data_IF_915792904692
#
_entry.id   IF_915792904692
#
_cell.length_a   1.000
_cell.length_b   1.000
_cell.length_c   1.000
_cell.angle_alpha   90.00
_cell.angle_beta   90.00
_cell.angle_gamma   90.00
#
_symmetry.space_group_name_H-M   'P 1'
#
loop_
_entity.id
_entity.type
_entity.pdbx_description
1 polymer ?
#
# COMPACT_ATOMS: atom_id res chain seq x y z
N UNK A 1 0.92 18.50 5.63
CA UNK A 1 0.35 17.48 4.41
C UNK A 1 1.48 16.85 3.22
N UNK A 2 1.39 15.83 3.07
CA UNK A 2 2.56 14.79 2.34
C UNK A 2 2.24 14.46 0.71
N UNK A 3 1.04 14.20 0.99
CA UNK A 3 0.33 13.27 -0.38
C UNK A 3 0.32 14.49 -1.58
N UNK A 4 1.06 14.09 -2.38
CA UNK A 4 1.19 14.95 -3.50
C UNK A 4 1.10 14.29 -4.66
N UNK A 5 0.91 15.30 -6.09
CA UNK A 5 1.08 14.60 -7.02
C UNK A 5 2.44 13.55 -6.73
N UNK A 6 3.59 13.94 -6.72
CA UNK A 6 4.70 12.60 -6.47
C UNK A 6 4.24 11.36 -6.11
N UNK A 7 3.37 11.34 -5.19
CA UNK A 7 3.59 10.28 -4.86
C UNK A 7 1.96 9.52 -5.45
N UNK A 8 1.04 10.24 -6.13
CA UNK A 8 0.09 9.94 -7.41
C UNK A 8 1.63 8.81 -8.23
N UNK A 9 2.43 9.48 -8.70
CA UNK A 9 2.92 9.00 -9.78
C UNK A 9 3.75 7.59 -9.35
N UNK A 10 4.07 7.92 -8.20
CA UNK A 10 4.64 6.89 -7.30
C UNK A 10 4.17 5.54 -7.35
N UNK A 11 2.79 5.85 -7.11
CA UNK A 11 1.89 4.77 -6.96
C UNK A 11 0.71 4.21 -8.22
N UNK A 12 1.67 4.40 -9.40
CA UNK A 12 1.12 4.39 -10.92
C UNK A 12 1.41 2.70 -11.04
N UNK A 13 0.18 1.69 -11.23
CA UNK A 13 0.13 0.39 -11.31
C UNK A 13 0.60 0.13 -12.59
N UNK A 14 0.48 1.19 -13.79
CA UNK A 14 1.15 1.00 -14.87
C UNK A 14 2.79 0.98 -14.73
N UNK A 15 3.46 1.64 -14.16
CA UNK A 15 4.74 1.89 -13.78
C UNK A 15 5.77 1.41 -13.03
N UNK A 16 4.89 0.99 -11.69
CA UNK A 16 5.37 0.28 -10.83
C UNK A 16 5.87 -1.43 -10.98
N UNK A 17 6.54 -2.03 -10.73
CA UNK A 17 7.32 -2.75 -11.31
C UNK A 17 7.27 -3.83 -9.36
N UNK A 18 5.77 -4.92 -9.61
CA UNK A 18 5.99 -5.65 -8.43
C UNK A 18 5.99 -7.05 -8.71
N UNK A 19 5.69 -8.10 -8.01
CA UNK A 19 6.44 -9.27 -7.78
C UNK A 19 5.07 -9.96 -8.27
N UNK A 20 5.11 -10.56 -9.48
CA UNK A 20 4.27 -11.42 -10.18
C UNK A 20 3.57 -12.43 -9.45
N UNK A 21 3.68 -13.11 -8.08
CA UNK A 21 3.22 -13.43 -7.19
C UNK A 21 2.26 -12.26 -6.46
N UNK A 22 2.34 -11.26 -6.43
CA UNK A 22 1.40 -10.52 -5.38
C UNK A 22 0.52 -9.41 -6.53
N UNK A 23 -0.78 -9.65 -7.27
CA UNK A 23 -1.32 -8.85 -8.19
C UNK A 23 -1.79 -7.65 -7.28
N UNK A 24 -2.29 -6.69 -7.76
CA UNK A 24 -2.47 -5.69 -7.08
C UNK A 24 -3.48 -4.71 -8.30
N UNK A 25 -4.78 -4.81 -7.87
CA UNK A 25 -5.65 -4.02 -8.76
C UNK A 25 -6.05 -2.43 -8.39
N UNK A 26 -5.70 -2.16 -6.83
CA UNK A 26 -5.87 -0.41 -6.59
C UNK A 26 -4.47 -0.68 -5.67
N UNK A 27 -4.03 0.89 -6.05
CA UNK A 27 -2.88 1.19 -4.73
C UNK A 27 -3.15 2.80 -5.08
N UNK A 28 -3.21 3.41 -3.88
CA UNK A 28 -3.54 4.53 -2.91
C UNK A 28 -3.30 5.19 -1.78
N UNK A 29 -3.04 6.16 -1.77
CA UNK A 29 -2.32 6.81 -0.22
C UNK A 29 -3.49 7.79 0.23
N UNK A 30 -2.73 7.77 1.54
CA UNK A 30 -3.89 8.85 2.38
C UNK A 30 -2.81 9.32 2.93
N UNK A 31 -3.23 10.74 3.65
CA UNK A 31 -1.92 11.25 4.76
C UNK A 31 -2.36 10.78 5.94
N UNK A 32 -1.16 10.24 6.51
CA UNK A 32 -1.20 9.45 7.71
C UNK A 32 -0.59 10.03 9.28
N UNK A 33 -0.32 10.01 10.27
CA UNK A 33 0.33 10.63 11.53
C UNK A 33 0.52 9.51 11.92
N UNK A 34 1.90 9.19 12.69
CA UNK A 34 2.29 7.92 13.34
C UNK A 34 1.74 8.05 14.43
N UNK A 35 1.75 7.25 15.31
CA UNK A 35 1.81 7.12 16.94
C UNK A 35 2.80 8.33 17.44
N UNK A 36 4.02 8.46 16.90
CA UNK A 36 4.63 9.37 17.91
C UNK A 36 4.35 10.78 17.29
N UNK A 37 3.84 10.91 16.07
CA UNK A 37 2.81 12.45 15.81
C UNK A 37 3.57 12.74 14.55
N UNK A 38 4.98 11.74 14.09
CA UNK A 38 5.65 11.77 12.69
C UNK A 38 4.54 12.29 11.38
N UNK A 39 4.87 12.62 10.53
CA UNK A 39 3.82 12.64 9.26
C UNK A 39 4.59 11.42 8.94
N UNK A 40 3.49 11.05 8.36
CA UNK A 40 3.81 9.34 6.97
C UNK A 40 2.60 9.71 5.83
N UNK A 41 2.81 8.40 5.44
CA UNK A 41 1.59 7.94 4.44
C UNK A 41 1.36 6.94 4.69
N UNK A 42 0.03 6.36 4.42
CA UNK A 42 -0.90 5.18 4.65
C UNK A 42 -1.16 4.85 3.40
N UNK A 43 -0.54 3.62 2.71
CA UNK A 43 -0.35 3.08 1.54
C UNK A 43 -1.26 1.53 1.70
N UNK A 44 -2.24 1.93 0.32
CA UNK A 44 -3.20 0.87 0.88
C UNK A 44 -3.50 0.15 -0.83
N UNK A 45 -3.33 -1.16 -0.62
CA UNK A 45 -2.67 -1.81 -1.88
C UNK A 45 -4.31 -2.75 -1.83
N UNK A 46 -4.90 -2.85 -3.21
CA UNK A 46 -5.71 -3.90 -2.71
C UNK A 46 -5.57 -4.99 -3.79
N UNK A 47 -5.94 -6.59 -2.97
CA UNK A 47 -6.08 -7.66 -4.08
C UNK A 47 -7.25 -7.68 -4.44
N UNK A 48 -7.00 -8.72 -5.50
CA UNK A 48 -8.01 -9.57 -5.96
C UNK A 48 -8.49 -10.62 -5.14
N UNK A 49 -10.37 -10.26 -5.39
CA UNK A 49 -10.97 -11.27 -4.29
C UNK A 49 -10.64 -12.85 -4.20
N UNK A 50 -10.62 -13.24 -5.86
CA UNK A 50 -9.84 -14.41 -5.77
C UNK A 50 -8.21 -15.49 -5.64
N UNK A 51 -7.91 -13.90 -4.95
CA UNK A 51 -6.15 -14.52 -4.47
C UNK A 51 -6.69 -15.32 -3.91
N UNK A 52 -5.54 -16.55 -3.57
CA UNK A 52 -5.61 -17.34 -2.91
C UNK A 52 -4.24 -16.80 -1.88
N UNK A 53 -4.86 -16.60 -0.87
CA UNK A 53 -4.20 -15.63 0.29
C UNK A 53 -2.42 -16.37 0.81
N UNK A 54 -3.24 -18.29 0.67
CA UNK A 54 -2.00 -19.10 1.44
C UNK A 54 -1.05 -19.31 0.00
N UNK A 55 -0.88 -19.08 -1.33
CA UNK A 55 -0.32 -19.20 -2.26
C UNK A 55 0.75 -17.90 -2.18
N UNK A 56 0.47 -16.98 -1.23
CA UNK A 56 1.04 -15.42 -1.45
C UNK A 56 2.19 -16.20 -0.30
N UNK A 57 3.89 -15.54 -0.67
CA UNK A 57 4.61 -15.70 0.60
C UNK A 57 4.84 -14.92 1.58
N UNK A 58 5.80 -14.75 2.01
CA UNK A 58 5.84 -13.53 2.80
C UNK A 58 7.09 -12.90 2.29
N UNK A 59 7.89 -13.47 1.35
CA UNK A 59 9.16 -13.20 0.50
C UNK A 59 7.86 -11.92 -0.67
N UNK A 60 7.09 -12.54 -0.75
CA UNK A 60 6.68 -11.66 -2.18
C UNK A 60 6.07 -10.29 -1.85
N UNK A 61 5.30 -10.36 -0.34
CA UNK A 61 4.52 -9.10 0.48
C UNK A 61 5.79 -8.42 0.41
N UNK A 62 6.92 -8.77 1.13
CA UNK A 62 8.09 -8.08 1.64
C UNK A 62 8.92 -7.39 0.13
N UNK A 63 8.63 -8.01 -0.98
CA UNK A 63 9.28 -7.15 -2.26
C UNK A 63 8.25 -6.61 -2.88
N UNK A 64 6.85 -6.57 -2.31
CA UNK A 64 6.11 -5.62 -3.02
C UNK A 64 5.80 -4.65 -2.34
N UNK A 65 5.91 -4.52 -0.69
CA UNK A 65 6.55 -3.35 0.00
C UNK A 65 7.31 -2.82 -0.13
N UNK A 66 8.59 -3.35 -0.96
CA UNK A 66 9.52 -2.70 -0.99
C UNK A 66 9.84 -1.75 -2.34
N UNK A 67 9.32 -2.38 -3.10
CA UNK A 67 8.92 -1.66 -4.47
C UNK A 67 7.80 -0.77 -4.14
N UNK A 68 7.34 -0.52 -4.10
CA UNK A 68 5.94 0.76 -3.36
C UNK A 68 7.22 1.88 -2.74
N UNK A 69 7.85 1.60 -1.52
CA UNK A 69 8.56 2.30 -0.78
C UNK A 69 9.30 2.98 -1.77
N UNK A 70 9.85 1.92 -2.25
CA UNK A 70 11.52 2.59 -3.36
C UNK A 70 10.97 3.69 -4.50
N UNK A 71 9.84 2.94 -5.10
CA UNK A 71 8.86 4.37 -5.84
C UNK A 71 8.57 5.43 -5.31
N UNK A 72 8.21 5.62 -3.65
CA UNK A 72 8.17 6.65 -3.23
C UNK A 72 8.84 7.40 -3.11
N UNK A 73 10.08 6.86 -2.45
CA UNK A 73 11.54 7.57 -1.82
C UNK A 73 11.97 7.97 -3.06
N UNK A 74 12.32 7.28 -4.53
CA UNK A 74 12.42 7.92 -5.81
C UNK A 74 12.05 8.72 -6.33
N UNK A 75 10.79 9.27 -6.00
CA UNK A 75 10.24 10.81 -6.29
C UNK A 75 10.64 12.05 -5.46
N UNK A 76 11.12 11.59 -4.71
CA UNK A 76 12.06 12.60 -3.62
C UNK A 76 11.06 13.01 -2.03
N UNK A 77 9.90 11.89 -2.17
CA UNK A 77 9.07 12.12 -0.73
C UNK A 77 9.85 10.80 0.52
N UNK A 78 10.30 12.01 1.37
CA UNK A 78 10.90 11.24 2.96
C UNK A 78 10.26 10.76 3.71
N UNK A 79 8.85 11.04 3.71
CA UNK A 79 8.12 10.42 4.66
C UNK A 79 8.11 8.83 4.89
N UNK A 80 8.01 8.22 5.57
CA UNK A 80 8.00 6.74 5.80
C UNK A 80 6.33 5.96 5.27
N UNK A 81 6.54 5.45 4.33
CA UNK A 81 4.87 4.69 3.87
C UNK A 81 4.57 3.55 4.60
N UNK A 82 3.82 3.56 5.43
CA UNK A 82 2.78 2.42 6.35
C UNK A 82 1.98 1.98 5.21
N UNK A 83 2.51 0.74 4.70
CA UNK A 83 1.86 -0.51 3.59
C UNK A 83 0.67 -1.29 4.10
N UNK A 84 -0.84 -0.99 3.69
CA UNK A 84 -1.60 -2.07 4.39
C UNK A 84 -1.83 -2.94 2.68
N UNK A 85 -1.90 -4.19 2.87
CA UNK A 85 -2.45 -5.32 1.42
C UNK A 85 -3.94 -6.05 2.44
N UNK A 86 -4.77 -5.65 1.19
CA UNK A 86 -6.16 -6.54 1.47
C UNK A 86 -6.61 -7.04 0.64
N UNK A 87 -7.55 -7.47 1.18
CA UNK A 87 -8.90 -7.57 -0.51
C UNK A 87 -9.88 -6.72 -0.24
N UNK A 88 -10.43 -5.95 -1.05
CA UNK A 88 -12.05 -5.30 -0.95
C UNK A 88 -13.40 -5.62 0.17
N UNK A 89 -12.97 -6.84 -0.06
CA UNK A 89 -13.94 -7.04 1.32
C UNK A 89 -13.80 -6.89 2.09
N UNK A 90 -12.70 -6.98 2.39
CA UNK A 90 -11.72 -7.28 3.69
C UNK A 90 -11.82 -5.37 4.68
N UNK A 91 -12.29 -4.64 3.86
CA UNK A 91 -12.09 -3.07 4.00
C UNK A 91 -13.44 -2.98 4.88
N UNK A 92 -14.91 -3.60 4.50
CA UNK A 92 -16.12 -3.32 5.36
C UNK A 92 -15.77 -3.91 6.61
N UNK A 93 -15.25 -5.13 6.55
CA UNK A 93 -15.17 -6.10 7.90
C UNK A 93 -14.13 -5.18 8.54
N UNK A 94 -13.11 -4.20 8.19
CA UNK A 94 -12.37 -3.57 9.22
C UNK A 94 -12.96 -2.41 9.54
N UNK A 95 -13.91 -1.92 8.95
CA UNK A 95 -15.07 -0.40 9.24
C UNK A 95 -15.90 -1.29 10.06
N UNK A 96 -16.42 -2.54 10.08
CA UNK A 96 -17.66 -2.82 11.19
C UNK A 96 -17.24 -2.73 12.61
N UNK A 97 -15.62 -3.21 12.39
CA UNK A 97 -14.89 -3.56 13.97
C UNK A 97 -14.71 -2.45 14.29
N UNK A 98 -14.44 -1.40 13.70
CA UNK A 98 -14.02 -0.28 13.67
C UNK A 98 -15.30 0.45 14.95
N UNK A 99 -16.59 0.72 14.51
CA UNK A 99 -17.48 1.33 14.57
C UNK A 99 -18.17 0.61 15.95
N UNK A 100 -17.51 -0.75 16.37
CA UNK A 100 -17.65 -1.02 17.44
C UNK A 100 -16.71 -0.58 18.90
#
# INVERSE_FOLDING_TARGET
MVLDERVIKALDLNTLRLPAGIPIVRLWAEDYTSWQGDDALMVHAILPEDLDIKQVTGRDINLAKEAIRDSIWSQGVTVFPYIKMYKASEIEVDSSEIEE
#
